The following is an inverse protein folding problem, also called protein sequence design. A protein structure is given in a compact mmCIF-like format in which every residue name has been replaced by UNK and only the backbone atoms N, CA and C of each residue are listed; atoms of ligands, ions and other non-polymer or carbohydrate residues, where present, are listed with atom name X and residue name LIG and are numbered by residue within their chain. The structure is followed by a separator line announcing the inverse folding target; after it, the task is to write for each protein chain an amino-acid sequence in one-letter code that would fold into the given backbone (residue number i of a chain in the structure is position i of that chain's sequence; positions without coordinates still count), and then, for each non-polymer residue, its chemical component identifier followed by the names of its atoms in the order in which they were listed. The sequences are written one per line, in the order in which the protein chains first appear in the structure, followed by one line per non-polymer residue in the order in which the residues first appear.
data_IF_333027959539
#
_entry.id   IF_333027959539
#
_cell.length_a   1.000
_cell.length_b   1.000
_cell.length_c   1.000
_cell.angle_alpha   90.00
_cell.angle_beta   90.00
_cell.angle_gamma   90.00
#
_symmetry.space_group_name_H-M   'P 1'
#
loop_
_entity.id
_entity.type
_entity.pdbx_description
1 polymer ?
#
# COMPACT_ATOMS: atom_id res chain seq x y z
N UNK A 1 5.17 1.92 25.77
CA UNK A 1 4.10 2.00 24.38
C UNK A 1 2.90 2.46 24.46
N UNK A 2 2.69 3.02 23.28
CA UNK A 2 1.34 4.06 22.77
C UNK A 2 1.29 4.33 21.45
N UNK A 3 0.29 4.75 21.20
CA UNK A 3 0.17 5.39 19.70
C UNK A 3 -0.01 7.39 19.79
N UNK A 4 0.63 7.29 18.65
CA UNK A 4 0.95 8.92 18.96
C UNK A 4 -0.07 9.30 18.39
N UNK A 5 -0.56 10.63 18.83
CA UNK A 5 -1.55 11.48 18.64
C UNK A 5 -1.67 12.88 18.87
N UNK A 6 -2.57 13.46 17.78
CA UNK A 6 -2.21 15.01 17.76
C UNK A 6 -3.07 15.32 18.84
N UNK A 7 -2.72 16.76 19.20
CA UNK A 7 -3.72 17.42 20.35
C UNK A 7 -5.40 17.96 20.14
N UNK A 8 -4.95 18.09 18.71
CA UNK A 8 -6.01 19.08 18.11
C UNK A 8 -6.33 18.10 16.87
N UNK A 9 -7.76 17.96 16.46
CA UNK A 9 -8.52 16.86 15.73
C UNK A 9 -8.13 17.81 14.30
N UNK A 10 -7.44 16.68 13.38
CA UNK A 10 -7.27 17.75 11.76
C UNK A 10 -6.35 18.26 11.98
N UNK A 11 -5.68 18.55 12.81
CA UNK A 11 -3.96 19.47 13.20
C UNK A 11 -2.99 18.32 12.67
N UNK A 12 -1.70 19.35 11.89
CA UNK A 12 -0.76 18.70 11.59
C UNK A 12 0.10 18.19 12.66
N UNK A 13 0.72 16.96 12.92
CA UNK A 13 1.57 16.90 13.99
C UNK A 13 2.89 17.76 13.78
N UNK A 14 3.15 18.12 15.18
CA UNK A 14 4.14 19.06 15.36
C UNK A 14 5.02 18.62 17.06
N UNK A 15 6.16 19.62 17.09
CA UNK A 15 6.58 18.98 18.98
C UNK A 15 5.93 19.43 19.79
N UNK A 16 4.72 20.38 19.73
CA UNK A 16 3.90 21.04 20.68
C UNK A 16 2.95 19.98 20.36
N UNK A 17 2.10 19.62 19.98
CA UNK A 17 1.02 18.55 19.63
C UNK A 17 0.95 17.20 20.13
N UNK A 18 2.06 16.52 20.11
CA UNK A 18 2.22 14.96 19.85
C UNK A 18 1.81 14.74 21.67
N UNK A 19 0.91 13.83 21.46
CA UNK A 19 0.29 12.90 22.55
C UNK A 19 0.72 11.52 22.29
N UNK A 20 1.06 10.82 23.65
CA UNK A 20 0.82 9.14 23.55
C UNK A 20 0.01 8.73 24.16
N UNK A 21 -0.96 7.97 23.28
CA UNK A 21 -2.17 7.05 23.31
C UNK A 21 -1.76 5.73 24.49
N UNK A 22 -2.25 5.38 25.60
CA UNK A 22 -1.98 4.09 26.03
C UNK A 22 -2.78 3.03 25.55
N UNK A 23 -2.62 1.69 26.08
CA UNK A 23 -3.68 0.82 25.56
C UNK A 23 -4.55 0.88 26.47
N UNK A 24 -5.47 0.48 26.22
CA UNK A 24 -7.00 0.51 26.79
C UNK A 24 -6.52 -0.45 28.24
N UNK A 25 -6.00 -1.79 28.00
CA UNK A 25 -5.56 -2.71 28.91
C UNK A 25 -4.59 -2.10 30.49
N UNK A 26 -3.58 -1.17 29.83
CA UNK A 26 -2.44 -1.03 30.41
C UNK A 26 -2.58 0.39 30.83
N UNK A 27 -3.33 1.40 30.36
CA UNK A 27 -3.45 2.74 30.43
C UNK A 27 -4.56 3.40 30.62
N UNK A 28 -6.06 2.17 30.37
CA UNK A 28 -7.47 2.84 30.36
C UNK A 28 -7.32 4.00 28.82
N UNK A 29 -6.40 3.71 27.71
CA UNK A 29 -6.72 4.78 26.62
C UNK A 29 -6.45 6.01 27.67
N UNK A 30 -5.39 6.55 28.39
CA UNK A 30 -5.09 7.94 29.03
C UNK A 30 -3.81 8.42 27.74
N UNK A 31 -4.07 9.72 27.44
CA UNK A 31 -3.46 10.57 27.05
C UNK A 31 -2.36 11.47 27.72
N UNK A 32 -1.31 11.31 27.23
CA UNK A 32 -0.30 12.28 28.24
C UNK A 32 0.88 13.02 26.80
N UNK A 33 1.11 13.88 27.35
CA UNK A 33 1.85 14.89 26.19
C UNK A 33 3.34 14.23 26.12
N UNK A 34 3.89 14.36 24.69
CA UNK A 34 5.19 13.97 24.36
C UNK A 34 6.61 14.65 24.11
N UNK A 35 7.20 14.62 24.81
CA UNK A 35 8.49 15.64 24.79
C UNK A 35 9.78 14.75 24.08
N UNK A 36 9.84 15.10 22.58
CA UNK A 36 10.53 14.03 21.57
C UNK A 36 12.33 14.87 21.25
N UNK A 37 12.08 16.04 22.67
CA UNK A 37 13.74 17.15 22.20
C UNK A 37 15.01 16.29 22.53
N UNK A 38 14.69 14.81 23.12
CA UNK A 38 16.27 14.24 23.08
C UNK A 38 16.23 13.41 22.18
N UNK A 39 15.18 12.81 21.25
CA UNK A 39 15.09 12.33 19.89
C UNK A 39 14.93 12.75 18.65
N UNK A 40 15.79 13.60 18.38
CA UNK A 40 15.67 14.81 17.12
C UNK A 40 15.25 13.92 15.72
N UNK A 41 15.74 12.79 15.73
CA UNK A 41 15.64 11.92 14.62
C UNK A 41 14.91 11.02 14.21
N UNK A 42 13.77 10.97 15.00
CA UNK A 42 12.47 9.84 15.11
C UNK A 42 11.36 10.62 14.31
N UNK A 43 11.63 9.98 12.83
CA UNK A 43 10.26 10.14 12.31
C UNK A 43 8.88 10.04 12.63
N UNK A 44 7.34 10.49 13.37
CA UNK A 44 6.76 10.36 13.95
C UNK A 44 5.47 10.70 13.10
N UNK A 45 4.28 9.64 12.93
CA UNK A 45 3.14 10.67 12.48
C UNK A 45 1.95 9.76 13.01
N UNK A 46 0.98 10.35 13.07
CA UNK A 46 -0.44 10.04 13.63
C UNK A 46 -0.70 8.80 13.51
N UNK A 47 -0.71 7.81 14.68
CA UNK A 47 -1.57 6.63 14.66
C UNK A 47 -0.40 5.54 14.65
N UNK A 48 0.75 6.37 14.60
CA UNK A 48 1.92 5.34 14.70
C UNK A 48 2.30 4.76 16.13
N UNK A 49 2.11 3.73 16.33
CA UNK A 49 2.72 2.47 17.31
C UNK A 49 3.93 2.61 18.05
N UNK A 50 4.57 3.41 18.96
CA UNK A 50 5.43 3.62 19.46
C UNK A 50 5.67 3.05 20.69
N UNK A 51 7.33 2.42 20.76
CA UNK A 51 7.63 2.35 22.14
C UNK A 51 9.04 2.97 22.53
N UNK A 52 8.96 3.88 23.46
CA UNK A 52 9.86 4.82 24.34
C UNK A 52 10.41 4.30 25.30
N UNK A 53 11.61 4.43 26.13
CA UNK A 53 12.11 4.77 26.93
C UNK A 53 12.01 6.62 27.41
N UNK A 54 11.76 6.66 28.59
CA UNK A 54 11.57 7.89 28.88
C UNK A 54 11.49 8.59 30.46
N UNK A 55 11.23 9.37 30.97
CA UNK A 55 10.47 9.79 32.70
C UNK A 55 9.56 10.24 32.45
N UNK A 56 8.16 10.68 33.26
CA UNK A 56 6.82 11.13 33.19
C UNK A 56 6.99 11.71 35.10
N UNK A 57 7.83 12.96 35.28
CA UNK A 57 7.49 13.36 36.84
C UNK A 57 6.75 13.75 36.83
N UNK A 58 5.99 14.76 35.97
CA UNK A 58 4.22 15.25 35.86
C UNK A 58 3.21 14.73 36.28
N UNK A 59 3.21 13.37 35.57
CA UNK A 59 2.37 12.44 35.57
C UNK A 59 1.67 12.78 34.22
N UNK A 60 1.61 14.00 33.30
CA UNK A 60 0.73 14.06 31.99
C UNK A 60 2.07 14.61 31.23
N UNK A 61 3.49 14.63 30.90
CA UNK A 61 4.66 14.83 30.23
C UNK A 61 5.40 13.98 30.41
N UNK A 62 5.47 13.21 29.11
CA UNK A 62 6.50 11.39 28.56
C UNK A 62 7.62 12.77 28.24
N UNK A 63 8.87 12.74 28.64
CA UNK A 63 10.25 13.33 28.25
C UNK A 63 11.09 11.69 27.98
N UNK A 64 10.47 11.80 26.39
CA UNK A 64 11.37 10.74 25.85
C UNK A 64 13.06 10.57 25.92
N UNK A 65 13.57 9.50 26.05
CA UNK A 65 15.27 9.83 26.37
C UNK A 65 15.26 8.92 24.67
N UNK A 66 14.78 7.78 24.43
CA UNK A 66 14.91 6.94 23.37
C UNK A 66 13.50 6.24 22.42
N UNK A 67 13.48 6.27 21.39
CA UNK A 67 12.86 5.15 20.76
C UNK A 67 13.33 4.27 20.49
N UNK A 68 12.24 3.04 20.71
CA UNK A 68 12.71 1.33 20.94
C UNK A 68 12.50 1.02 18.94
N UNK A 69 13.14 0.71 18.52
CA UNK A 69 13.11 -0.30 17.01
C UNK A 69 12.45 -1.21 17.16
N UNK A 70 11.91 -1.88 16.29
CA UNK A 70 11.24 -3.42 15.77
C UNK A 70 10.22 -4.07 16.70
N UNK A 71 9.54 -2.81 17.71
CA UNK A 71 8.71 -3.65 18.58
C UNK A 71 6.81 -3.66 18.02
N UNK A 72 6.73 -3.61 16.89
CA UNK A 72 6.07 -3.98 16.31
C UNK A 72 5.73 -4.15 14.37
N UNK A 73 7.40 -4.64 14.48
CA UNK A 73 8.22 -5.00 12.96
C UNK A 73 7.29 -6.30 12.28
N UNK A 74 7.11 -6.42 11.36
CA UNK A 74 6.53 -8.19 10.86
C UNK A 74 8.00 -8.99 10.68
N UNK A 75 7.84 -9.86 10.40
CA UNK A 75 9.03 -10.85 10.35
C UNK A 75 9.50 -11.02 8.90
N UNK A 76 10.70 -11.14 8.59
CA UNK A 76 11.15 -11.37 7.22
C UNK A 76 10.52 -12.49 6.84
N UNK A 77 10.16 -12.69 5.45
CA UNK A 77 9.62 -13.90 4.66
C UNK A 77 11.15 -14.72 4.65
N UNK A 78 10.73 -16.42 5.42
CA UNK A 78 11.77 -17.38 5.08
C UNK A 78 11.11 -18.37 4.03
N UNK A 79 12.29 -19.04 3.38
CA UNK A 79 11.68 -19.93 2.13
C UNK A 79 12.62 -20.83 2.36
N UNK A 80 12.09 -22.69 2.98
CA UNK A 80 13.42 -23.25 3.00
C UNK A 80 14.27 -23.82 1.96
N UNK A 81 15.27 -24.50 2.22
CA UNK A 81 15.80 -24.83 0.82
C UNK A 81 15.68 -26.25 -0.23
N UNK A 82 14.22 -26.66 0.41
CA UNK A 82 13.50 -27.88 -0.61
C UNK A 82 12.97 -26.87 -1.45
N UNK A 83 12.20 -25.59 -0.72
CA UNK A 83 11.22 -24.79 -1.60
C UNK A 83 12.44 -24.24 -2.61
N UNK A 84 13.01 -23.83 -2.29
CA UNK A 84 14.10 -22.90 -3.14
C UNK A 84 14.71 -23.89 -4.34
N UNK A 85 14.69 -24.90 -4.13
CA UNK A 85 15.48 -25.88 -5.35
C UNK A 85 14.37 -26.08 -6.17
N UNK A 86 12.79 -26.24 -5.48
CA UNK A 86 12.11 -26.66 -6.24
C UNK A 86 11.65 -25.01 -7.44
N UNK A 87 11.51 -24.44 -6.60
CA UNK A 87 11.29 -23.07 -7.56
C UNK A 87 12.70 -22.70 -8.89
N UNK A 88 13.88 -23.11 -8.20
CA UNK A 88 14.74 -23.01 -9.66
C UNK A 88 14.84 -24.02 -10.36
N UNK A 89 13.85 -25.16 -10.01
CA UNK A 89 14.02 -26.23 -11.11
C UNK A 89 12.66 -25.79 -11.79
N UNK A 90 11.47 -25.59 -11.46
CA UNK A 90 10.76 -24.94 -12.24
C UNK A 90 10.67 -24.05 -13.03
N UNK A 91 11.57 -22.95 -12.84
CA UNK A 91 11.99 -21.59 -13.60
C UNK A 91 13.61 -21.91 -14.17
N UNK A 92 14.28 -23.45 -14.27
CA UNK A 92 15.55 -23.52 -15.15
C UNK A 92 16.76 -22.20 -14.74
N UNK A 93 16.21 -21.94 -13.42
CA UNK A 93 17.02 -21.14 -12.40
C UNK A 93 17.20 -19.94 -13.16
N UNK A 94 16.02 -19.20 -14.20
CA UNK A 94 15.98 -17.99 -15.07
C UNK A 94 15.36 -16.73 -13.54
N UNK A 95 14.98 -17.52 -13.00
CA UNK A 95 13.97 -16.17 -11.99
C UNK A 95 12.69 -16.11 -12.22
N UNK A 96 11.73 -15.11 -11.92
CA UNK A 96 10.09 -14.68 -12.31
C UNK A 96 10.81 -13.61 -12.49
N UNK A 97 10.15 -13.32 -13.70
CA UNK A 97 9.78 -11.54 -14.25
C UNK A 97 8.73 -11.19 -14.00
N UNK A 98 8.54 -10.47 -13.29
CA UNK A 98 7.34 -9.75 -12.60
C UNK A 98 7.39 -7.99 -13.47
N UNK A 99 6.40 -7.88 -14.28
CA UNK A 99 5.41 -6.53 -14.76
C UNK A 99 4.34 -5.71 -14.01
N UNK A 100 4.91 -4.83 -12.98
CA UNK A 100 3.86 -4.27 -12.55
C UNK A 100 3.64 -2.73 -13.06
N UNK A 101 2.10 -2.31 -13.23
CA UNK A 101 1.42 -1.24 -13.27
C UNK A 101 0.28 -0.99 -12.78
N UNK A 102 0.28 0.49 -12.23
CA UNK A 102 -0.72 1.25 -11.55
C UNK A 102 -1.68 2.13 -12.24
N UNK A 103 -2.59 2.25 -12.18
CA UNK A 103 -3.53 3.07 -13.10
C UNK A 103 -3.43 4.54 -12.87
N UNK A 104 -3.90 5.50 -13.49
CA UNK A 104 -4.71 5.16 -14.07
C UNK A 104 -4.62 4.59 -15.68
N UNK A 105 -5.07 3.75 -16.48
CA UNK A 105 -5.03 3.33 -17.23
C UNK A 105 -5.43 4.09 -18.92
N UNK A 106 -6.03 4.88 -18.92
CA UNK A 106 -6.37 5.52 -20.49
C UNK A 106 -5.94 7.61 -19.86
N UNK A 107 -6.05 8.45 -20.87
CA UNK A 107 -5.98 9.51 -20.99
C UNK A 107 -6.73 10.45 -20.29
N UNK A 108 -6.69 11.52 -20.05
CA UNK A 108 -8.03 12.19 -19.61
C UNK A 108 -8.98 12.63 -20.41
N UNK A 109 -8.50 12.65 -22.14
CA UNK A 109 -9.30 13.25 -23.33
C UNK A 109 -10.46 11.90 -23.52
N UNK A 110 -10.30 10.44 -23.20
CA UNK A 110 -10.96 9.33 -23.27
C UNK A 110 -10.69 8.27 -22.90
N UNK A 111 -12.20 7.50 -23.14
CA UNK A 111 -11.93 6.01 -22.44
C UNK A 111 -11.64 5.04 -23.33
N UNK A 112 -10.48 5.06 -24.09
CA UNK A 112 -10.33 4.61 -25.03
C UNK A 112 -9.28 2.83 -24.64
N UNK A 113 -8.84 3.74 -23.57
CA UNK A 113 -7.58 2.84 -22.85
C UNK A 113 -6.06 2.58 -23.61
N UNK A 114 -5.85 3.27 -24.97
CA UNK A 114 -4.56 3.29 -25.43
C UNK A 114 -3.63 3.17 -24.49
N UNK A 115 -3.23 3.62 -23.02
CA UNK A 115 -2.44 3.17 -22.53
C UNK A 115 -2.47 1.87 -21.92
N UNK A 116 -3.50 1.42 -21.67
CA UNK A 116 -3.30 -0.26 -21.11
C UNK A 116 -3.19 -0.91 -22.40
N UNK A 117 -3.30 -0.74 -23.91
CA UNK A 117 -3.45 -1.38 -25.05
C UNK A 117 -1.51 -1.46 -25.26
N UNK A 118 -1.15 -0.43 -25.36
CA UNK A 118 0.69 -0.64 -25.13
C UNK A 118 1.08 -1.36 -24.00
N UNK A 119 0.68 -0.97 -22.70
CA UNK A 119 1.56 -1.81 -22.04
C UNK A 119 1.12 -3.33 -22.34
N UNK A 120 0.00 -3.85 -23.05
CA UNK A 120 -0.25 -5.05 -23.26
C UNK A 120 0.32 -5.99 -24.35
N UNK A 121 0.78 -4.67 -25.56
CA UNK A 121 1.63 -5.09 -26.27
C UNK A 121 3.08 -5.16 -25.83
N UNK A 122 3.27 -4.27 -24.87
CA UNK A 122 4.49 -4.34 -24.57
C UNK A 122 5.36 -6.05 -23.65
N UNK A 123 3.86 -6.27 -22.98
CA UNK A 123 4.06 -7.82 -21.98
C UNK A 123 3.65 -8.51 -23.34
N UNK A 124 3.44 -8.52 -24.23
CA UNK A 124 3.57 -9.33 -25.43
C UNK A 124 4.52 -9.95 -26.01
N UNK A 125 5.32 -8.92 -26.20
CA UNK A 125 6.98 -9.29 -26.08
C UNK A 125 7.63 -9.95 -25.45
N UNK A 126 7.52 -9.54 -24.46
CA UNK A 126 8.58 -9.39 -23.32
C UNK A 126 8.43 -10.34 -22.46
N UNK A 127 7.08 -11.14 -22.74
CA UNK A 127 6.43 -12.32 -21.90
C UNK A 127 6.63 -12.35 -20.39
N UNK A 128 6.53 -11.66 -19.74
CA UNK A 128 6.55 -11.52 -17.87
C UNK A 128 5.58 -13.39 -17.56
N UNK A 129 6.62 -13.20 -16.61
CA UNK A 129 5.29 -14.49 -16.20
C UNK A 129 4.38 -14.22 -14.95
N UNK A 130 4.49 -12.93 -14.48
CA UNK A 130 3.57 -11.99 -14.16
C UNK A 130 3.24 -10.73 -14.10
N UNK A 131 2.02 -10.89 -14.59
CA UNK A 131 1.87 -9.12 -14.43
C UNK A 131 0.80 -8.34 -14.00
N UNK A 132 1.43 -7.92 -13.03
CA UNK A 132 0.69 -7.24 -12.12
C UNK A 132 -0.33 -5.92 -12.15
N UNK A 133 -1.43 -5.57 -12.16
CA UNK A 133 -2.19 -4.36 -12.60
C UNK A 133 -3.16 -3.96 -11.30
N UNK A 134 -2.71 -3.30 -10.62
CA UNK A 134 -3.35 -1.91 -9.53
C UNK A 134 -3.98 -0.71 -10.11
N UNK A 135 -5.51 -1.15 -9.53
CA UNK A 135 -6.39 0.29 -9.68
C UNK A 135 -5.67 1.66 -10.22
N UNK A 136 -6.20 2.64 -10.33
CA UNK A 136 -7.96 2.82 -10.90
C UNK A 136 -7.60 2.05 -12.05
N UNK A 137 -8.63 0.99 -12.41
CA UNK A 137 -9.28 0.92 -14.13
C UNK A 137 -10.01 1.60 -14.31
N UNK A 138 -11.44 1.78 -13.58
CA UNK A 138 -12.14 2.95 -14.06
C UNK A 138 -12.14 3.78 -13.09
N UNK A 139 -11.30 5.29 -12.98
CA UNK A 139 -11.14 6.08 -12.74
C UNK A 139 -12.07 7.00 -11.70
N UNK A 140 -12.62 7.16 -10.83
CA UNK A 140 -13.51 8.11 -10.72
C UNK A 140 -13.51 9.19 -10.45
N UNK A 141 -11.91 9.86 -10.47
CA UNK A 141 -11.86 11.24 -10.68
C UNK A 141 -11.32 11.52 -12.48
N UNK A 142 -11.56 10.07 -13.50
CA UNK A 142 -11.92 10.55 -15.08
C UNK A 142 -12.49 11.80 -14.77
N UNK A 143 -12.52 13.22 -16.15
CA UNK A 143 -13.18 13.79 -16.23
C UNK A 143 -14.98 13.54 -16.99
N UNK A 144 -14.73 12.37 -17.44
CA UNK A 144 -15.98 11.94 -18.36
C UNK A 144 -16.26 11.10 -17.04
N UNK A 145 -15.81 10.87 -16.31
CA UNK A 145 -16.68 9.65 -15.12
C UNK A 145 -17.12 10.46 -14.32
N UNK A 146 -16.73 11.34 -13.55
CA UNK A 146 -16.70 12.84 -12.92
C UNK A 146 -17.92 13.76 -13.73
N UNK A 147 -18.04 14.17 -14.77
CA UNK A 147 -18.42 14.84 -15.75
C UNK A 147 -20.28 14.21 -15.61
N UNK A 148 -20.22 12.80 -15.48
CA UNK A 148 -21.53 12.21 -15.43
C UNK A 148 -22.33 12.15 -16.71
N UNK A 149 -21.69 12.31 -17.74
CA UNK A 149 -21.87 12.38 -19.14
C UNK A 149 -21.96 10.78 -20.22
N UNK A 150 -21.67 9.59 -19.51
CA UNK A 150 -21.36 8.56 -19.50
C UNK A 150 -22.47 7.75 -20.03
N UNK A 151 -22.59 7.00 -21.35
CA UNK A 151 -24.36 6.41 -21.71
C UNK A 151 -24.11 5.31 -21.56
N UNK A 152 -22.54 4.31 -20.74
CA UNK A 152 -22.40 3.26 -20.89
C UNK A 152 -22.34 2.99 -19.11
N UNK A 153 -22.50 1.74 -18.45
CA UNK A 153 -21.93 1.89 -17.22
C UNK A 153 -21.13 1.55 -16.81
N UNK A 154 -20.59 1.73 -15.27
CA UNK A 154 -19.48 1.88 -14.95
C UNK A 154 -18.90 0.11 -15.63
N UNK A 155 -19.79 -0.37 -14.90
CA UNK A 155 -19.41 -1.97 -14.80
C UNK A 155 -19.13 -2.48 -16.12
N UNK A 156 -19.82 -1.95 -17.08
CA UNK A 156 -19.80 -2.07 -18.84
C UNK A 156 -18.58 -2.02 -19.21
N UNK A 157 -18.19 -0.57 -19.06
CA UNK A 157 -16.87 0.10 -19.19
C UNK A 157 -15.62 -0.85 -18.94
N UNK A 158 -15.66 -1.10 -17.32
CA UNK A 158 -14.62 -2.18 -16.88
C UNK A 158 -14.55 -3.04 -17.61
N UNK A 159 -16.02 -3.92 -17.96
CA UNK A 159 -15.98 -5.09 -18.36
C UNK A 159 -15.31 -5.05 -20.20
N UNK A 160 -16.01 -4.08 -20.95
CA UNK A 160 -15.74 -4.40 -21.97
C UNK A 160 -14.40 -3.78 -22.50
N UNK A 161 -13.67 -2.30 -21.99
CA UNK A 161 -12.59 -1.66 -22.22
C UNK A 161 -11.19 -1.97 -21.38
N UNK A 162 -11.65 -2.75 -20.24
CA UNK A 162 -10.51 -3.36 -19.53
C UNK A 162 -10.19 -4.53 -19.34
N UNK A 163 -11.79 -5.38 -18.95
CA UNK A 163 -11.36 -6.61 -18.72
C UNK A 163 -11.34 -7.42 -20.38
N UNK A 164 -12.03 -7.06 -21.63
CA UNK A 164 -11.74 -7.04 -23.06
C UNK A 164 -10.46 -7.17 -23.50
N UNK A 165 -9.67 -6.07 -23.21
CA UNK A 165 -8.17 -6.10 -23.80
C UNK A 165 -6.97 -7.28 -23.03
N UNK A 166 -7.85 -7.31 -21.28
CA UNK A 166 -6.76 -8.25 -21.01
C UNK A 166 -7.65 -9.97 -21.41
N UNK A 167 -8.27 -10.18 -21.46
CA UNK A 167 -9.18 -11.09 -22.27
C UNK A 167 -8.38 -11.79 -23.83
N UNK A 168 -7.82 -10.34 -24.33
CA UNK A 168 -7.31 -10.47 -26.15
C UNK A 168 -5.39 -10.78 -25.82
N UNK A 169 -5.60 -10.01 -24.78
CA UNK A 169 -3.88 -10.34 -24.56
C UNK A 169 -3.06 -11.72 -23.84
N UNK A 170 -4.44 -11.98 -23.28
CA UNK A 170 -4.16 -13.89 -22.46
C UNK A 170 -4.47 -14.77 -23.36
N UNK A 171 -5.37 -14.21 -24.64
CA UNK A 171 -5.30 -15.77 -25.70
C UNK A 171 -4.51 -15.29 -26.56
N UNK A 172 -3.60 -14.11 -26.97
CA UNK A 172 -2.59 -13.55 -27.68
C UNK A 172 -1.22 -14.37 -27.16
N UNK A 173 -1.05 -14.36 -25.78
CA UNK A 173 0.44 -15.39 -25.16
C UNK A 173 -0.19 -16.68 -25.14
N UNK A 174 -1.49 -17.33 -25.25
CA UNK A 174 -1.60 -18.26 -24.73
C UNK A 174 -1.49 -19.15 -23.52
N UNK A 175 -1.66 -18.01 -21.96
CA UNK A 175 -1.60 -18.57 -20.90
C UNK A 175 -0.16 -18.05 -20.22
N UNK A 176 0.77 -17.84 -21.01
CA UNK A 176 2.34 -17.97 -20.63
C UNK A 176 2.38 -16.83 -19.31
N UNK A 177 1.54 -15.82 -19.44
CA UNK A 177 1.74 -14.72 -18.31
C UNK A 177 0.44 -14.71 -17.45
N UNK A 178 0.55 -14.90 -16.23
CA UNK A 178 -0.61 -15.06 -15.25
C UNK A 178 -0.85 -13.26 -14.93
N UNK A 179 -2.34 -13.08 -14.86
CA UNK A 179 -2.99 -11.18 -14.54
C UNK A 179 -3.51 -11.34 -13.28
N UNK A 180 -2.67 -10.35 -12.74
CA UNK A 180 -3.45 -10.14 -11.54
C UNK A 180 -3.47 -8.87 -10.88
N UNK A 181 -5.22 -8.84 -10.74
CA UNK A 181 -5.81 -7.60 -10.77
C UNK A 181 -6.02 -7.08 -9.18
N UNK A 182 -5.57 -5.66 -8.36
CA UNK A 182 -5.68 -5.44 -7.23
C UNK A 182 -6.54 -4.14 -7.36
N UNK A 183 -7.42 -3.80 -7.01
CA UNK A 183 -8.86 -2.66 -6.95
C UNK A 183 -7.68 -1.29 -6.50
N UNK A 184 -9.00 -0.61 -6.45
CA UNK A 184 -8.07 0.56 -6.00
C UNK A 184 -9.42 1.04 -5.34
N UNK A 185 -9.59 2.22 -4.16
CA UNK A 185 -10.72 2.88 -3.52
C UNK A 185 -11.45 3.81 -4.84
N UNK A 186 -10.32 4.09 -5.58
CA UNK A 186 -10.95 5.16 -6.81
C UNK A 186 -11.62 4.15 -7.96
N UNK A 187 -11.65 3.21 -8.05
CA UNK A 187 -12.54 1.95 -8.55
C UNK A 187 -13.90 2.57 -8.43
N UNK A 188 -14.23 3.20 -9.43
CA UNK A 188 -15.94 3.83 -9.37
C UNK A 188 -16.90 2.47 -9.42
N UNK A 189 -16.66 1.42 -9.83
CA UNK A 189 -17.36 0.42 -9.93
C UNK A 189 -17.00 -0.47 -9.03
N UNK A 190 -16.19 -0.33 -8.13
CA UNK A 190 -16.13 -0.73 -7.00
C UNK A 190 -16.49 -0.36 -5.88
N UNK A 191 -16.08 -1.82 -4.85
CA UNK A 191 -16.60 -1.04 -3.13
C UNK A 191 -15.43 0.11 -2.64
N UNK A 192 -15.95 1.13 -2.18
CA UNK A 192 -15.16 2.34 -2.34
C UNK A 192 -14.29 2.25 -0.98
N UNK A 193 -14.38 1.31 -0.16
CA UNK A 193 -13.42 1.68 1.35
C UNK A 193 -12.18 0.58 1.48
N UNK A 194 -11.55 1.09 2.24
CA UNK A 194 -10.19 0.39 2.35
C UNK A 194 -10.87 -0.17 3.87
N UNK A 195 -10.06 -1.56 3.97
CA UNK A 195 -9.78 -2.58 3.12
C UNK A 195 -10.97 -2.95 1.68
N UNK A 196 -10.44 -3.36 0.76
CA UNK A 196 -11.21 -3.35 -0.08
C UNK A 196 -11.31 -5.30 -0.70
N UNK A 197 -12.50 -5.74 -0.89
CA UNK A 197 -12.43 -7.07 -1.08
C UNK A 197 -11.88 -7.43 -2.73
N UNK A 198 -11.66 -8.38 -3.17
CA UNK A 198 -11.03 -8.85 -4.27
C UNK A 198 -12.37 -7.93 -5.54
N UNK A 199 -11.95 -7.73 -6.69
CA UNK A 199 -13.08 -7.72 -8.29
C UNK A 199 -13.44 -8.94 -8.19
N UNK A 200 -14.84 -8.54 -9.35
CA UNK A 200 -15.24 -10.12 -9.53
C UNK A 200 -14.72 -10.93 -10.03
N UNK A 201 -14.67 -12.01 -9.37
CA UNK A 201 -13.95 -13.06 -9.59
C UNK A 201 -14.14 -14.04 -10.66
N UNK A 202 -15.09 -13.87 -10.67
CA UNK A 202 -15.97 -15.32 -11.87
C UNK A 202 -15.89 -14.58 -13.11
N UNK A 203 -16.07 -12.68 -13.44
CA UNK A 203 -15.96 -11.84 -14.24
C UNK A 203 -13.80 -12.27 -14.86
N UNK A 204 -12.98 -12.00 -13.53
CA UNK A 204 -11.64 -11.49 -13.77
C UNK A 204 -11.42 -13.44 -14.59
N UNK A 205 -11.92 -14.62 -13.91
CA UNK A 205 -11.25 -15.42 -14.36
C UNK A 205 -11.73 -16.16 -15.49
N UNK A 206 -12.98 -15.48 -16.22
CA UNK A 206 -13.23 -16.07 -17.44
C UNK A 206 -12.62 -14.53 -18.83
N UNK A 207 -11.73 -14.49 -17.98
CA UNK A 207 -10.78 -13.41 -19.05
C UNK A 207 -9.09 -13.91 -18.70
N UNK A 208 -8.86 -14.85 -17.73
CA UNK A 208 -7.45 -15.63 -17.68
C UNK A 208 -6.93 -14.59 -16.87
N UNK A 209 -7.57 -13.86 -15.60
CA UNK A 209 -7.21 -13.16 -14.92
C UNK A 209 -7.50 -13.56 -13.26
N UNK A 210 -6.66 -13.01 -12.27
CA UNK A 210 -7.22 -13.27 -10.72
C UNK A 210 -7.16 -11.86 -10.57
N UNK A 211 -8.11 -11.77 -9.29
CA UNK A 211 -8.78 -10.83 -8.47
C UNK A 211 -8.39 -11.00 -7.45
N UNK A 212 -7.25 -9.96 -6.85
CA UNK A 212 -6.89 -9.73 -5.49
C UNK A 212 -7.60 -9.10 -4.92
N UNK A 213 -7.84 -9.16 -3.37
CA UNK A 213 -7.66 -8.02 -2.56
C UNK A 213 -7.15 -6.47 -2.70
N UNK A 214 -7.57 -5.80 -1.79
CA UNK A 214 -6.56 -4.21 -1.53
C UNK A 214 -6.77 -4.17 -0.33
N UNK A 215 -5.61 -4.08 0.93
CA UNK A 215 -4.31 -4.19 0.52
C UNK A 215 -4.54 -5.85 0.16
N UNK A 216 -2.96 -6.34 -0.46
CA UNK A 216 -2.12 -8.07 -0.74
C UNK A 216 -1.00 -8.08 -0.31
N UNK A 217 -0.41 -8.88 0.21
CA UNK A 217 0.27 -9.27 0.30
C UNK A 217 0.73 -10.89 -0.22
N UNK A 218 1.10 -11.23 -1.50
CA UNK A 218 1.28 -12.55 -2.26
C UNK A 218 2.75 -12.98 -2.72
N UNK A 219 2.89 -14.13 -2.89
CA UNK A 219 4.13 -15.05 -3.09
C UNK A 219 4.37 -15.22 -4.45
N UNK A 220 5.49 -14.68 -4.96
CA UNK A 220 6.31 -15.31 -6.08
C UNK A 220 7.81 -16.16 -6.38
N UNK A 221 6.64 -17.20 -6.22
CA UNK A 221 7.92 -18.16 -5.69
C UNK A 221 9.19 -17.73 -4.43
N UNK A 222 9.76 -17.58 -4.32
CA UNK A 222 10.11 -17.19 -3.07
C UNK A 222 9.97 -15.65 -1.96
N UNK A 223 9.79 -14.64 -3.46
CA UNK A 223 9.91 -14.05 -3.18
C UNK A 223 8.28 -13.05 -2.77
N UNK A 224 8.56 -12.30 -1.26
CA UNK A 224 7.36 -11.96 -1.19
C UNK A 224 6.97 -10.72 -1.36
N UNK A 225 5.90 -10.27 -2.38
CA UNK A 225 5.73 -9.16 -3.29
C UNK A 225 4.08 -8.38 -1.61
N UNK A 226 4.10 -6.85 -1.26
CA UNK A 226 3.21 -6.26 -0.21
C UNK A 226 3.05 -5.36 -1.77
N UNK A 227 1.63 -5.36 -2.00
CA UNK A 227 0.73 -4.55 -2.64
C UNK A 227 -0.51 -3.67 -1.65
N UNK A 228 -0.42 -2.22 -2.07
CA UNK A 228 -0.97 -1.31 -1.33
C UNK A 228 -1.72 -0.61 -2.84
N UNK A 229 -3.15 -0.59 -2.72
CA UNK A 229 -2.69 0.63 -3.68
C UNK A 229 -3.63 1.79 -3.27
N UNK A 230 -3.59 1.86 -1.96
CA UNK A 230 -3.69 3.34 -1.08
C UNK A 230 -2.59 4.49 -1.24
N UNK A 231 -1.88 5.32 -1.73
CA UNK A 231 -1.35 6.44 -1.90
C UNK A 231 -0.19 6.51 0.14
N UNK A 232 0.03 5.36 0.44
CA UNK A 232 0.83 5.60 1.84
C UNK A 232 1.78 6.83 1.89
N UNK A 233 2.45 7.16 0.41
CA UNK A 233 3.09 7.91 0.99
C UNK A 233 2.58 9.18 0.93
N UNK A 234 2.04 10.03 0.25
CA UNK A 234 1.56 11.18 -0.24
C UNK A 234 0.75 11.46 1.15
N UNK A 235 -0.33 10.50 1.63
CA UNK A 235 -0.61 10.21 3.19
C UNK A 235 0.14 11.10 4.08
N UNK A 236 1.13 9.92 4.09
CA UNK A 236 2.16 10.49 5.28
C UNK A 236 2.87 11.38 4.96
N UNK A 237 3.47 12.19 3.83
CA UNK A 237 4.15 13.39 3.24
C UNK A 237 3.71 14.35 4.32
N UNK A 238 1.82 14.23 4.28
CA UNK A 238 0.96 15.12 4.74
C UNK A 238 0.95 15.01 6.02
N UNK A 239 0.99 14.53 7.01
CA UNK A 239 0.85 13.66 8.27
C UNK A 239 1.52 14.07 9.18
N UNK A 240 2.96 13.39 8.83
CA UNK A 240 4.07 13.46 9.58
C UNK A 240 4.98 14.87 10.39
N UNK A 241 5.39 14.59 10.95
CA UNK A 241 6.22 15.66 11.67
C UNK A 241 7.34 16.42 10.86
N UNK A 242 7.11 17.43 10.70
CA UNK A 242 8.22 17.74 9.59
C UNK A 242 9.62 17.37 10.26
N UNK A 243 10.55 17.21 9.58
CA UNK A 243 12.29 16.91 10.24
C UNK A 243 12.99 17.44 8.98
N UNK A 244 14.33 18.12 9.31
CA UNK A 244 15.09 18.98 8.86
C UNK A 244 16.22 17.49 7.87
N UNK A 245 15.85 16.63 7.28
CA UNK A 245 16.53 15.74 5.96
C UNK A 245 16.13 16.16 4.84
N UNK A 246 17.53 15.61 4.73
CA UNK A 246 17.40 15.77 2.70
C UNK A 246 16.23 14.67 2.16
N UNK A 247 15.49 15.03 0.98
CA UNK A 247 14.13 14.60 0.34
C UNK A 247 14.60 13.20 0.17
N UNK A 248 15.71 13.14 -0.29
CA UNK A 248 15.82 11.62 -1.10
C UNK A 248 16.22 10.90 -0.13
N UNK A 249 16.49 10.43 1.27
CA UNK A 249 16.19 9.75 1.92
C UNK A 249 14.60 9.81 2.89
N UNK A 250 14.08 10.49 2.41
CA UNK A 250 12.74 10.81 3.13
C UNK A 250 11.46 9.50 2.95
N UNK A 251 11.55 9.29 1.43
CA UNK A 251 10.49 8.42 0.88
C UNK A 251 11.16 6.98 1.36
N UNK A 252 12.30 6.72 1.20
CA UNK A 252 12.30 5.37 2.00
C UNK A 252 12.36 5.20 3.17
N UNK A 253 12.67 5.79 4.14
CA UNK A 253 12.10 6.32 5.75
C UNK A 253 10.76 6.17 5.61
N UNK A 254 9.37 6.56 4.90
CA UNK A 254 8.33 6.63 4.81
C UNK A 254 7.76 5.26 4.52
N UNK A 255 8.07 4.36 3.41
CA UNK A 255 8.01 3.30 3.41
C UNK A 255 8.48 2.13 4.38
N UNK A 256 9.18 2.95 5.06
CA UNK A 256 9.68 1.53 5.94
C UNK A 256 8.98 1.93 7.36
N UNK A 257 8.17 2.73 7.24
CA UNK A 257 6.88 2.29 8.27
C UNK A 257 6.24 1.59 8.40
N UNK A 258 5.66 1.23 7.28
CA UNK A 258 4.68 -0.16 6.49
C UNK A 258 5.22 -1.29 7.32
N UNK A 259 6.28 -1.92 7.02
CA UNK A 259 6.99 -3.16 7.82
C UNK A 259 7.20 -2.98 9.01
N UNK A 260 7.16 -1.66 9.92
CA UNK A 260 7.85 -1.24 10.98
C UNK A 260 6.64 -1.34 12.26
N UNK A 261 5.19 -1.28 11.43
CA UNK A 261 3.95 -1.03 11.97
C UNK A 261 3.22 -2.12 11.81
N UNK A 262 3.95 -3.11 10.77
CA UNK A 262 2.98 -4.53 10.22
C UNK A 262 1.75 -4.33 9.74
N UNK A 263 1.31 -3.34 8.92
CA UNK A 263 0.40 -2.68 8.71
C UNK A 263 0.34 -1.85 7.23
N UNK A 264 -0.45 -2.07 6.21
CA UNK A 264 -0.53 -1.55 4.94
C UNK A 264 -1.11 0.23 4.75
N UNK A 265 -1.46 0.64 6.02
CA UNK A 265 -2.35 1.79 6.49
C UNK A 265 -2.28 1.95 7.91
N UNK A 266 -1.29 2.33 8.22
CA UNK A 266 -1.18 2.45 9.75
C UNK A 266 -1.02 4.26 10.41
N UNK A 267 -2.07 4.81 9.31
CA UNK A 267 -1.88 6.31 9.85
C UNK A 267 -3.82 6.54 10.62
N UNK A 268 -3.98 6.85 11.39
CA UNK A 268 -5.01 6.99 11.67
C UNK A 268 -5.18 8.60 12.96
N UNK A 269 -5.88 9.03 12.93
CA UNK A 269 -7.10 8.92 11.61
C UNK A 269 -6.64 8.86 10.56
N UNK A 270 -7.38 8.17 9.48
CA UNK A 270 -7.16 8.13 8.32
C UNK A 270 -7.39 9.92 7.48
N UNK A 271 -6.30 10.04 6.21
CA UNK A 271 -6.77 11.18 5.47
C UNK A 271 -8.16 11.55 5.23
N UNK A 272 -8.61 13.17 4.97
CA UNK A 272 -9.83 12.87 4.12
C UNK A 272 -9.84 12.66 2.68
N UNK A 273 -10.57 11.84 2.16
CA UNK A 273 -10.61 11.57 0.82
C UNK A 273 -9.98 9.58 1.08
N UNK A 274 -9.66 8.95 2.29
CA UNK A 274 -9.53 7.51 2.19
C UNK A 274 -10.45 7.40 2.96
N UNK A 275 -11.39 6.33 2.67
CA UNK A 275 -12.24 5.82 3.43
C UNK A 275 -12.01 4.47 4.09
N UNK A 276 -12.30 4.45 5.27
CA UNK A 276 -11.40 3.41 6.30
C UNK A 276 -12.42 2.35 7.19
N UNK A 277 -12.60 1.06 6.60
CA UNK A 277 -13.39 0.49 7.56
C UNK A 277 -12.82 -0.39 8.73
N UNK A 278 -12.93 0.35 9.72
CA UNK A 278 -11.86 0.16 11.22
C UNK A 278 -12.65 -1.55 11.63
N UNK A 279 -13.56 -1.56 11.21
CA UNK A 279 -14.10 -3.07 11.40
C UNK A 279 -13.22 -4.20 10.99
N UNK A 280 -12.83 -3.61 10.10
CA UNK A 280 -12.07 -5.31 9.04
C UNK A 280 -10.73 -4.71 9.35
N UNK A 281 -10.16 -3.28 9.95
CA UNK A 281 -9.16 -3.20 9.38
C UNK A 281 -7.48 -3.50 10.20
N UNK A 282 -8.60 -4.59 11.18
CA UNK A 282 -7.54 -5.09 11.66
C UNK A 282 -6.70 -6.27 10.82
N UNK A 283 -7.30 -7.45 10.45
CA UNK A 283 -7.09 -8.57 10.04
C UNK A 283 -7.01 -8.03 8.57
N UNK A 284 -7.40 -7.37 7.89
CA UNK A 284 -7.07 -7.39 6.16
C UNK A 284 -5.98 -5.97 5.83
N UNK A 285 -5.39 -5.39 7.04
CA UNK A 285 -4.56 -4.27 6.60
C UNK A 285 -3.30 -5.00 7.38
N UNK A 286 -3.14 -6.07 7.82
CA UNK A 286 -2.00 -6.59 8.63
C UNK A 286 -0.64 -7.12 7.20
N UNK A 287 0.50 -6.67 7.75
CA UNK A 287 1.40 -7.09 6.82
C UNK A 287 1.90 -8.25 7.49
N UNK A 288 1.81 -9.32 7.12
CA UNK A 288 2.09 -10.81 7.78
C UNK A 288 3.33 -11.19 7.75
N UNK A 289 4.28 -10.72 7.02
CA UNK A 289 6.10 -10.39 6.81
C UNK A 289 6.40 -8.94 6.62
N UNK A 290 7.62 -8.73 6.61
CA UNK A 290 8.30 -7.51 5.84
C UNK A 290 8.42 -7.86 4.37
N UNK A 291 7.76 -7.30 3.44
CA UNK A 291 8.35 -8.00 2.12
C UNK A 291 9.52 -8.03 1.75
N UNK A 292 9.69 -8.66 0.65
CA UNK A 292 11.09 -8.52 -0.05
C UNK A 292 10.79 -7.45 -0.92
N UNK A 293 9.80 -6.86 -1.85
CA UNK A 293 9.46 -6.11 -2.21
C UNK A 293 8.19 -5.22 -2.29
N UNK A 294 7.94 -4.74 -1.70
CA UNK A 294 7.14 -3.35 -1.80
C UNK A 294 6.24 -2.50 -2.80
N UNK A 295 5.45 -2.71 -3.14
CA UNK A 295 4.66 -1.69 -4.31
C UNK A 295 3.22 -0.87 -4.05
N UNK A 296 3.72 0.29 -3.68
CA UNK A 296 3.36 2.01 -3.44
C UNK A 296 3.42 2.38 -4.82
N UNK A 297 1.89 2.61 -5.31
CA UNK A 297 1.63 3.81 -6.05
C UNK A 297 1.59 4.83 -5.37
N UNK A 298 1.74 5.95 -6.24
CA UNK A 298 1.79 7.51 -5.80
C UNK A 298 1.59 8.35 -7.21
N UNK A 299 0.91 9.26 -6.60
CA UNK A 299 1.02 10.30 -7.64
C UNK A 299 2.81 11.40 -7.55
N UNK A 300 3.72 10.68 -6.97
CA UNK A 300 4.85 11.25 -6.79
C UNK A 300 5.52 10.78 -8.09
N UNK A 301 6.97 11.16 -8.69
CA UNK A 301 7.70 10.58 -9.20
C UNK A 301 8.31 9.18 -9.50
N UNK A 302 7.94 8.46 -10.09
CA UNK A 302 8.27 6.83 -10.21
C UNK A 302 9.79 6.99 -9.77
N UNK A 303 10.11 5.99 -8.65
CA UNK A 303 11.11 5.47 -7.94
C UNK A 303 11.81 3.79 -7.55
N UNK A 304 12.69 3.60 -7.56
CA UNK A 304 13.18 2.05 -7.17
C UNK A 304 13.93 2.20 -5.65
N UNK A 305 14.02 1.87 -4.59
CA UNK A 305 14.97 1.69 -3.69
C UNK A 305 15.29 1.01 -2.60
N UNK A 306 16.01 0.30 -2.27
CA UNK A 306 16.61 -0.14 -1.24
C UNK A 306 16.07 0.42 0.22
N UNK A 307 15.24 -0.41 0.70
CA UNK A 307 14.70 0.46 2.44
C UNK A 307 14.90 -0.83 3.46
N UNK A 308 16.38 -0.45 4.14
CA UNK A 308 16.67 -0.96 5.28
C UNK A 308 16.01 -1.34 6.33
N UNK A 309 15.38 -2.31 6.48
CA UNK A 309 14.45 -2.73 8.08
C UNK A 309 15.74 -2.86 9.02
N UNK A 310 15.25 -1.34 9.56
CA UNK A 310 16.51 -1.76 10.86
C UNK A 310 16.04 -2.52 11.76
N UNK A 311 16.75 -3.58 11.82
CA UNK A 311 16.98 -5.09 12.93
C UNK A 311 17.61 -3.59 14.15
#
# INVERSE_FOLDING_TARGET
VGRVCCDTEGGRLNAQSLLLEGSQKTSQGARARLDVSHCPTNRLFPGQVVAMLGTNPSGHCIVASQLLPGAAAAPLPCTSLEQLATYATATGARGVLVVAAAGPFTSSEDLEYAPLGALLDYCAGAKPDVLLLVGPFVDEEHPLVRGGLLEETFDDIYASRVLGQISRFSKRVGGCTQVLLVPSTRDVHHHPVLPQPPLDELQAAAQSATALANPVTLRCNEAVVGVGAADWLMACIREEMPLSVAANERLTALAAHLPAQSSYFPIFPPPLGTPLDCSKAGAALDMPYAPDLLLLPSDLAPFAKLCPLHQ
#
